data_IF_461137435319
#
_entry.id   IF_461137435319
#
_cell.length_a   1.000
_cell.length_b   1.000
_cell.length_c   1.000
_cell.angle_alpha   90.00
_cell.angle_beta   90.00
_cell.angle_gamma   90.00
#
_symmetry.space_group_name_H-M   'P 1'
#
loop_
_entity.id
_entity.type
_entity.pdbx_description
1 polymer ?
#
# COMPACT_ATOMS: atom_id res chain seq x y z
N UNK A 1 -30.91 -67.75 43.06
CA UNK A 1 -31.32 -66.52 41.95
C UNK A 1 -30.74 -64.99 41.91
N UNK A 2 -29.85 -64.77 41.58
CA UNK A 2 -29.22 -63.44 42.37
C UNK A 2 -29.46 -62.45 40.45
N UNK A 3 -30.01 -61.89 40.59
CA UNK A 3 -30.45 -60.99 39.66
C UNK A 3 -29.03 -59.52 39.85
N UNK A 4 -28.48 -59.25 38.28
CA UNK A 4 -27.58 -58.33 38.13
C UNK A 4 -28.16 -57.60 37.45
N UNK A 5 -28.11 -56.72 38.03
CA UNK A 5 -28.82 -55.12 37.32
C UNK A 5 -27.21 -54.28 36.37
N UNK A 6 -27.49 -54.42 35.04
CA UNK A 6 -26.38 -53.96 34.72
C UNK A 6 -26.63 -52.05 34.30
N UNK A 7 -25.79 -51.70 34.97
CA UNK A 7 -26.73 -49.99 34.79
C UNK A 7 -25.32 -49.38 33.48
N UNK A 8 -26.07 -48.82 32.48
CA UNK A 8 -25.66 -48.81 31.33
C UNK A 8 -25.54 -47.01 31.35
N UNK A 9 -23.75 -46.64 31.62
CA UNK A 9 -23.85 -45.38 31.91
C UNK A 9 -23.80 -44.86 30.52
N UNK A 10 -24.38 -44.15 29.95
CA UNK A 10 -24.30 -42.99 29.03
C UNK A 10 -23.45 -42.03 28.99
N UNK A 11 -22.22 -41.99 28.45
CA UNK A 11 -21.62 -40.62 28.59
C UNK A 11 -21.64 -39.59 27.45
N UNK A 12 -22.44 -39.05 27.79
CA UNK A 12 -22.69 -37.66 26.63
C UNK A 12 -21.39 -37.12 26.56
N UNK A 13 -20.86 -36.96 25.06
CA UNK A 13 -19.78 -36.55 25.03
C UNK A 13 -20.43 -34.89 23.97
N UNK A 14 -20.27 -33.80 25.27
CA UNK A 14 -20.70 -32.70 24.80
C UNK A 14 -19.51 -31.76 23.75
N UNK A 15 -19.97 -32.14 22.48
CA UNK A 15 -19.16 -31.53 21.66
C UNK A 15 -19.22 -29.72 21.72
N UNK A 16 -18.31 -29.02 22.24
CA UNK A 16 -18.08 -27.95 21.91
C UNK A 16 -18.05 -27.12 20.25
N UNK A 17 -18.73 -26.99 19.50
CA UNK A 17 -18.88 -26.87 18.32
C UNK A 17 -18.45 -24.98 18.79
N UNK A 18 -17.18 -24.65 18.51
CA UNK A 18 -16.48 -23.59 18.49
C UNK A 18 -16.91 -22.90 17.16
N UNK A 19 -17.42 -21.76 17.23
CA UNK A 19 -18.21 -21.25 16.45
C UNK A 19 -16.69 -20.06 16.24
N UNK A 20 -15.88 -20.25 15.31
CA UNK A 20 -14.81 -19.70 14.50
C UNK A 20 -15.84 -18.56 13.95
N UNK A 21 -15.83 -17.18 14.70
CA UNK A 21 -16.11 -16.02 14.10
C UNK A 21 -15.09 -15.41 12.96
N UNK A 22 -15.52 -15.67 11.46
CA UNK A 22 -15.11 -14.97 10.49
C UNK A 22 -14.55 -14.40 10.75
N UNK A 23 -13.34 -13.88 10.72
CA UNK A 23 -11.95 -13.00 11.11
C UNK A 23 -12.44 -11.57 10.07
N UNK A 24 -12.84 -10.63 10.24
CA UNK A 24 -12.92 -9.30 9.34
C UNK A 24 -11.62 -9.19 8.48
N UNK A 25 -11.38 -9.62 7.48
CA UNK A 25 -10.27 -9.59 6.85
C UNK A 25 -10.69 -7.82 5.61
N UNK A 26 -10.01 -7.21 5.84
CA UNK A 26 -9.87 -5.83 5.33
C UNK A 26 -8.04 -5.91 3.87
N UNK A 27 -8.80 -4.94 2.91
CA UNK A 27 -7.82 -4.94 2.06
C UNK A 27 -7.83 -3.52 1.24
N UNK A 28 -6.08 -3.53 0.47
CA UNK A 28 -6.02 -2.52 -0.45
C UNK A 28 -5.30 -2.46 -1.84
N UNK A 29 -5.86 -2.36 -2.41
CA UNK A 29 -5.06 -2.14 -3.86
C UNK A 29 -4.39 -0.96 -4.06
N UNK A 30 -3.16 -0.68 -4.32
CA UNK A 30 -2.23 0.12 -4.40
C UNK A 30 -1.34 0.34 -5.88
N UNK A 31 -1.22 1.14 -6.72
CA UNK A 31 -0.52 1.84 -7.72
C UNK A 31 0.26 3.17 -7.53
N UNK A 32 1.47 3.41 -7.81
CA UNK A 32 2.05 4.58 -8.12
C UNK A 32 2.56 4.57 -9.75
N UNK A 33 2.65 5.89 -10.27
CA UNK A 33 3.55 6.33 -11.39
C UNK A 33 2.52 5.83 -12.77
N UNK A 34 1.31 5.99 -12.34
CA UNK A 34 0.19 5.95 -13.57
C UNK A 34 -0.48 6.63 -14.21
N UNK A 35 -0.26 7.73 -14.22
CA UNK A 35 -1.02 8.84 -14.61
C UNK A 35 -0.74 9.60 -16.28
N UNK A 36 -0.33 8.88 -16.95
CA UNK A 36 0.39 9.28 -18.25
C UNK A 36 -0.48 8.99 -19.13
N UNK A 37 -1.69 8.75 -18.88
CA UNK A 37 -3.31 8.55 -20.15
C UNK A 37 -2.89 7.96 -20.91
N UNK A 38 -3.83 7.57 -21.82
CA UNK A 38 -4.10 6.74 -22.68
C UNK A 38 -4.48 5.28 -22.63
N UNK A 39 -3.64 4.20 -23.26
CA UNK A 39 -4.00 2.70 -23.63
C UNK A 39 -3.30 2.30 -22.27
N UNK A 40 -1.75 2.68 -22.15
CA UNK A 40 -1.26 2.38 -20.90
C UNK A 40 -1.75 2.32 -19.40
N UNK A 41 -2.28 3.56 -18.69
CA UNK A 41 -3.08 3.43 -18.12
C UNK A 41 -4.45 3.19 -17.72
N UNK A 42 -4.99 3.05 -18.76
CA UNK A 42 -6.26 2.29 -18.97
C UNK A 42 -6.15 0.52 -18.82
N UNK A 43 -5.11 0.35 -19.20
CA UNK A 43 -4.75 -1.22 -19.20
C UNK A 43 -4.73 -1.65 -17.69
N UNK A 44 -3.87 -0.52 -17.18
CA UNK A 44 -3.58 -0.84 -15.76
C UNK A 44 -5.00 -0.85 -14.91
N UNK A 45 -5.59 0.02 -14.87
CA UNK A 45 -7.22 0.33 -14.07
C UNK A 45 -7.79 -0.53 -14.45
N UNK A 46 -8.40 -1.73 -15.93
CA UNK A 46 -8.92 -2.78 -16.40
C UNK A 46 -8.42 -3.76 -15.43
N UNK A 47 -7.22 -3.75 -15.23
CA UNK A 47 -6.39 -5.02 -14.81
C UNK A 47 -6.70 -5.15 -13.24
N UNK A 48 -6.68 -3.90 -12.46
CA UNK A 48 -7.20 -3.71 -11.02
C UNK A 48 -8.32 -4.05 -11.00
N UNK A 49 -9.42 -3.56 -11.58
CA UNK A 49 -10.77 -4.13 -11.81
C UNK A 49 -11.39 -4.97 -11.61
N UNK A 50 -10.73 -5.88 -12.64
CA UNK A 50 -10.81 -7.41 -12.85
C UNK A 50 -10.21 -8.20 -11.58
N UNK A 51 -8.82 -7.83 -10.97
CA UNK A 51 -8.74 -8.25 -9.92
C UNK A 51 -9.60 -8.29 -8.74
N UNK A 52 -10.30 -7.04 -8.68
CA UNK A 52 -10.40 -6.26 -7.09
C UNK A 52 -12.11 -7.62 -7.45
N UNK A 53 -12.47 -7.46 -8.49
CA UNK A 53 -13.96 -8.52 -8.82
C UNK A 53 -14.09 -9.67 -7.77
N UNK A 54 -12.31 -10.50 -7.92
CA UNK A 54 -12.21 -11.73 -7.31
C UNK A 54 -11.88 -11.80 -6.12
N UNK A 55 -10.75 -10.74 -6.04
CA UNK A 55 -10.37 -10.59 -4.59
C UNK A 55 -10.67 -8.69 -3.96
N UNK A 56 -12.04 -8.70 -3.39
CA UNK A 56 -12.61 -7.59 -2.85
C UNK A 56 -11.39 -6.98 -2.03
N UNK A 57 -11.21 -5.53 -2.41
CA UNK A 57 -11.16 -4.06 -1.74
C UNK A 57 -11.90 -3.77 -0.83
N UNK A 58 -11.23 -2.49 -0.02
CA UNK A 58 -12.07 -1.49 1.03
C UNK A 58 -11.74 -0.34 0.28
N UNK A 59 -10.18 -0.14 -0.24
CA UNK A 59 -10.01 1.29 -0.61
C UNK A 59 -8.87 1.04 -1.60
N UNK A 60 -9.14 1.86 -2.53
CA UNK A 60 -7.68 2.22 -3.75
C UNK A 60 -6.89 3.38 -3.03
N UNK A 61 -5.50 3.00 -3.35
CA UNK A 61 -4.02 3.70 -2.73
C UNK A 61 -3.56 4.48 -3.90
N UNK A 62 -3.46 5.46 -3.92
CA UNK A 62 -2.39 5.68 -4.68
C UNK A 62 -0.80 6.40 -4.52
N UNK A 63 -0.01 5.95 -4.81
CA UNK A 63 1.39 5.87 -4.60
C UNK A 63 2.35 7.12 -5.00
N UNK A 64 1.54 8.56 -5.61
CA UNK A 64 1.66 9.11 -6.34
C UNK A 64 2.06 9.03 -7.88
N UNK A 65 2.31 10.55 -8.57
CA UNK A 65 2.62 10.50 -9.89
C UNK A 65 1.54 10.46 -10.39
N UNK A 66 0.22 10.96 -9.90
CA UNK A 66 -1.34 10.57 -10.32
C UNK A 66 -1.76 11.37 -11.65
N UNK A 67 -0.58 12.20 -12.22
CA UNK A 67 -0.94 13.00 -13.97
C UNK A 67 0.54 13.26 -14.17
N UNK A 68 0.63 12.82 -15.08
CA UNK A 68 1.83 13.43 -16.29
C UNK A 68 1.57 14.47 -17.17
N UNK A 69 0.24 14.79 -17.23
CA UNK A 69 -0.40 15.29 -18.22
C UNK A 69 -0.16 17.16 -18.37
N UNK A 70 -0.10 17.60 -16.79
CA UNK A 70 -0.31 19.07 -16.16
C UNK A 70 -1.25 19.53 -16.73
N UNK A 71 -2.16 18.82 -17.04
CA UNK A 71 -3.61 19.24 -17.28
C UNK A 71 -4.86 19.12 -16.15
N UNK A 72 -5.52 19.87 -15.70
CA UNK A 72 -6.81 19.44 -14.73
C UNK A 72 -7.48 18.94 -15.21
N UNK A 73 -7.96 19.22 -16.71
CA UNK A 73 -8.89 18.26 -17.53
C UNK A 73 -8.37 16.82 -17.64
N UNK A 74 -7.31 17.16 -18.66
CA UNK A 74 -6.67 15.82 -19.11
C UNK A 74 -6.66 14.57 -17.43
N UNK A 75 -6.53 15.16 -16.09
CA UNK A 75 -5.63 14.15 -15.48
C UNK A 75 -7.48 13.85 -14.66
N UNK A 76 -8.63 14.54 -15.04
CA UNK A 76 -9.74 14.29 -14.08
C UNK A 76 -10.43 13.12 -15.62
N UNK A 77 -10.25 13.23 -16.61
CA UNK A 77 -10.43 12.64 -17.93
C UNK A 77 -9.79 11.28 -17.53
N UNK A 78 -8.58 11.17 -17.98
CA UNK A 78 -8.02 9.82 -17.55
C UNK A 78 -8.32 9.00 -16.17
N UNK A 79 -8.26 10.19 -15.14
CA UNK A 79 -8.40 9.12 -14.30
C UNK A 79 -10.00 8.82 -14.10
N UNK A 80 -10.97 8.87 -14.67
CA UNK A 80 -12.47 8.61 -14.27
C UNK A 80 -12.48 7.70 -15.26
N UNK A 81 -11.40 7.56 -16.28
CA UNK A 81 -11.40 6.64 -17.43
C UNK A 81 -10.50 5.02 -17.11
N UNK A 82 -9.85 5.49 -15.68
CA UNK A 82 -9.17 4.12 -15.31
C UNK A 82 -9.26 3.87 -14.13
N UNK A 83 -10.10 4.80 -13.03
CA UNK A 83 -9.94 4.49 -11.80
C UNK A 83 -11.39 4.51 -11.04
N UNK A 84 -12.44 5.32 -12.26
CA UNK A 84 -13.61 6.08 -12.10
C UNK A 84 -14.95 4.86 -11.56
N UNK A 85 -14.04 3.14 -11.53
CA UNK A 85 -15.22 1.92 -11.21
C UNK A 85 -14.97 2.08 -10.04
N UNK A 86 -13.52 2.72 -9.05
CA UNK A 86 -13.37 2.23 -7.81
C UNK A 86 -14.78 2.69 -6.93
N UNK A 87 -14.55 3.76 -7.27
CA UNK A 87 -15.58 4.69 -6.48
C UNK A 87 -17.15 4.26 -6.62
N UNK A 88 -17.73 3.61 -7.95
CA UNK A 88 -18.84 2.99 -8.49
C UNK A 88 -19.09 1.74 -7.72
N UNK A 89 -17.60 1.04 -7.02
CA UNK A 89 -18.05 0.05 -6.45
C UNK A 89 -17.54 0.29 -4.85
N UNK A 90 -17.60 1.46 -4.66
CA UNK A 90 -17.71 1.77 -3.25
C UNK A 90 -16.28 2.03 -2.52
N UNK A 91 -15.30 1.55 -3.48
CA UNK A 91 -13.73 1.65 -2.83
C UNK A 91 -13.66 3.22 -2.08
N UNK A 92 -12.67 3.11 -0.84
CA UNK A 92 -12.34 4.46 -0.80
C UNK A 92 -11.06 4.72 -1.31
N UNK A 93 -11.09 6.00 -2.43
CA UNK A 93 -9.63 6.13 -2.80
C UNK A 93 -9.15 7.09 -1.21
N UNK A 94 -8.06 7.26 -1.71
CA UNK A 94 -6.99 7.71 -0.90
C UNK A 94 -5.58 7.79 -1.26
N UNK A 95 -4.62 8.65 -1.67
CA UNK A 95 -3.42 8.84 -1.73
C UNK A 95 -2.13 10.06 -1.55
N UNK A 96 -0.97 9.66 -2.21
CA UNK A 96 -0.04 10.42 -1.83
C UNK A 96 0.26 11.57 -3.49
N UNK A 97 0.74 12.47 -2.96
CA UNK A 97 1.05 13.37 -4.63
C UNK A 97 2.51 12.83 -4.65
N UNK A 98 3.08 13.01 -5.65
CA UNK A 98 4.25 12.58 -6.03
C UNK A 98 4.61 13.70 -6.69
N UNK A 99 5.94 13.84 -7.61
CA UNK A 99 6.71 15.22 -7.88
C UNK A 99 6.15 15.93 -9.35
N UNK A 100 5.38 14.85 -10.17
CA UNK A 100 4.80 15.45 -10.94
C UNK A 100 3.48 16.07 -10.96
N UNK A 101 3.04 15.45 -9.48
CA UNK A 101 1.57 15.99 -8.99
C UNK A 101 1.91 17.71 -8.90
N UNK A 102 2.79 17.87 -8.66
CA UNK A 102 3.40 19.35 -8.61
C UNK A 102 3.78 20.38 -9.27
N UNK A 103 4.03 20.02 -10.68
CA UNK A 103 4.37 20.56 -11.63
C UNK A 103 2.54 21.51 -11.81
N UNK A 104 1.58 21.27 -12.22
CA UNK A 104 0.47 21.51 -12.04
C UNK A 104 -0.48 22.19 -10.96
N UNK A 105 -0.38 23.63 -10.33
CA UNK A 105 -0.77 23.65 -8.92
C UNK A 105 -0.76 23.47 -8.01
N UNK A 106 0.53 22.95 -8.02
CA UNK A 106 0.98 21.73 -6.48
C UNK A 106 -0.09 21.01 -5.74
N UNK A 107 -0.62 20.24 -6.38
CA UNK A 107 -1.04 19.06 -6.39
C UNK A 107 -2.69 19.16 -5.99
N UNK A 108 -3.03 20.89 -5.62
CA UNK A 108 -4.45 20.50 -5.66
C UNK A 108 -5.35 20.07 -6.58
N UNK A 109 -5.34 19.59 -7.41
CA UNK A 109 -6.05 19.07 -8.56
C UNK A 109 -6.22 17.68 -8.22
N UNK A 110 -4.93 16.84 -7.57
CA UNK A 110 -4.77 15.69 -7.16
C UNK A 110 -5.70 15.43 -5.77
N UNK A 111 -5.47 16.30 -4.99
CA UNK A 111 -6.16 16.66 -3.44
C UNK A 111 -7.61 16.56 -4.01
N UNK A 112 -8.06 17.29 -4.37
CA UNK A 112 -9.75 17.47 -5.09
C UNK A 112 -10.20 16.58 -5.43
N UNK A 113 -9.32 16.01 -6.44
CA UNK A 113 -10.00 14.71 -7.31
C UNK A 113 -9.90 13.34 -6.89
N UNK A 114 -9.28 12.96 -5.64
CA UNK A 114 -8.87 11.53 -4.79
C UNK A 114 -9.48 11.85 -3.74
N UNK A 115 -9.88 12.96 -3.29
CA UNK A 115 -10.51 13.20 -1.85
C UNK A 115 -9.58 12.80 -1.00
N UNK A 116 -8.48 13.76 -1.06
CA UNK A 116 -7.26 14.06 0.11
C UNK A 116 -7.72 15.06 0.54
N UNK A 117 -7.47 15.29 2.50
CA UNK A 117 -8.01 16.17 3.04
C UNK A 117 -6.89 17.08 3.06
N UNK A 118 -5.77 17.01 2.93
CA UNK A 118 -4.42 17.46 2.77
C UNK A 118 -2.95 16.93 2.38
N UNK A 119 -2.54 17.22 1.88
CA UNK A 119 -0.86 16.80 1.76
C UNK A 119 -0.54 15.48 2.50
N UNK A 120 -0.46 15.65 3.62
CA UNK A 120 -0.52 14.41 4.47
C UNK A 120 -1.70 14.41 5.72
N UNK A 121 -2.07 12.87 5.80
CA UNK A 121 -2.92 12.53 6.76
C UNK A 121 -2.60 11.18 7.31
N UNK A 122 -3.87 10.74 7.82
CA UNK A 122 -4.22 9.48 8.65
C UNK A 122 -5.08 8.89 7.88
N UNK A 123 -5.39 7.58 7.75
CA UNK A 123 -6.57 6.46 7.64
C UNK A 123 -6.36 5.47 8.13
N UNK A 124 -7.69 5.39 8.50
CA UNK A 124 -8.12 3.70 8.94
C UNK A 124 -8.66 2.41 8.41
N UNK A 125 -7.89 1.23 8.03
CA UNK A 125 -8.49 0.53 7.59
C UNK A 125 -8.57 -0.63 8.33
N UNK A 126 -9.36 -1.61 9.10
CA UNK A 126 -10.01 -2.19 10.35
C UNK A 126 -8.34 -2.09 11.23
N UNK A 127 -7.57 -2.50 11.56
CA UNK A 127 -6.37 -2.65 12.22
C UNK A 127 -5.27 -2.04 11.88
N UNK A 128 -5.28 -1.78 10.66
CA UNK A 128 -4.02 -0.64 9.87
C UNK A 128 -4.22 1.03 10.25
N UNK A 129 -3.79 1.25 10.60
CA UNK A 129 -3.21 3.01 9.83
C UNK A 129 -2.31 3.36 9.40
N UNK A 130 -3.30 3.68 8.58
CA UNK A 130 -1.97 4.74 6.92
C UNK A 130 -1.54 6.07 7.52
N UNK A 131 -0.64 6.01 7.38
CA UNK A 131 -0.24 7.39 7.04
C UNK A 131 0.40 7.80 5.99
N UNK A 132 -0.60 8.76 5.16
CA UNK A 132 -0.32 9.34 4.03
C UNK A 132 0.75 10.70 4.37
N UNK A 133 1.93 10.29 3.71
CA UNK A 133 2.90 11.85 3.88
C UNK A 133 3.68 12.17 2.62
N UNK A 134 3.73 13.77 2.56
CA UNK A 134 4.56 14.45 1.59
C UNK A 134 5.79 14.24 1.23
N UNK A 135 6.08 13.38 0.45
CA UNK A 135 7.69 13.33 0.56
C UNK A 135 8.22 13.99 -0.80
N UNK A 136 7.28 15.33 -1.53
CA UNK A 136 7.76 16.31 -1.91
C UNK A 136 8.07 17.47 -0.63
N UNK A 137 7.81 17.71 0.19
CA UNK A 137 8.04 18.54 1.49
C UNK A 137 8.46 18.08 2.29
N UNK A 138 10.06 17.17 2.90
CA UNK A 138 10.09 17.04 4.07
C UNK A 138 10.79 17.74 4.83
N UNK A 139 9.90 18.54 5.69
CA UNK A 139 9.80 19.69 6.64
C UNK A 139 9.80 19.18 8.07
N UNK A 140 9.96 20.46 8.94
CA UNK A 140 9.70 20.22 10.29
C UNK A 140 8.12 19.73 11.11
N UNK A 141 7.30 20.58 9.94
CA UNK A 141 5.97 20.70 10.52
C UNK A 141 5.58 19.38 10.09
N UNK A 142 5.45 19.00 9.14
CA UNK A 142 5.60 17.49 8.86
C UNK A 142 5.64 16.28 9.82
N UNK A 143 7.26 16.59 10.25
CA UNK A 143 8.13 15.74 10.38
C UNK A 143 7.34 15.36 12.44
N UNK A 144 7.06 16.61 13.22
CA UNK A 144 6.55 16.44 14.31
C UNK A 144 5.20 16.04 14.11
N UNK A 145 4.27 16.22 13.10
CA UNK A 145 3.17 15.72 12.84
C UNK A 145 3.29 14.60 12.41
N UNK A 146 3.99 14.10 11.90
CA UNK A 146 3.87 12.31 11.65
C UNK A 146 4.46 11.81 12.88
N UNK A 147 5.58 12.08 13.69
CA UNK A 147 5.76 11.62 15.25
C UNK A 147 4.92 12.01 16.27
N UNK A 148 4.02 12.85 16.20
CA UNK A 148 2.44 13.24 17.02
C UNK A 148 1.50 11.83 16.56
N UNK A 149 1.18 11.81 15.60
CA UNK A 149 0.30 10.59 14.69
C UNK A 149 0.61 9.29 15.26
N UNK A 150 2.25 8.87 15.14
CA UNK A 150 2.53 7.77 14.80
C UNK A 150 2.74 7.26 16.98
N UNK A 151 2.88 8.43 17.03
CA UNK A 151 3.32 8.15 19.60
C UNK A 151 1.19 7.47 19.39
N UNK A 152 0.89 8.41 19.28
CA UNK A 152 -1.22 8.07 19.48
C UNK A 152 -1.28 7.16 18.68
N UNK A 153 -1.13 6.33 17.63
CA UNK A 153 -1.27 5.38 17.32
C UNK A 153 -1.20 4.10 17.69
N UNK A 154 -2.80 3.55 18.33
CA UNK A 154 -3.06 2.28 18.88
C UNK A 154 -3.18 1.09 18.01
N UNK A 155 -3.08 1.38 16.18
CA UNK A 155 -3.04 0.24 15.24
C UNK A 155 -2.13 -0.84 15.45
N UNK A 156 -2.86 -1.77 15.60
CA UNK A 156 -1.83 -3.45 14.75
C UNK A 156 -0.92 -3.19 13.64
N UNK A 157 -1.11 -2.52 12.95
CA UNK A 157 -0.35 -2.48 11.66
C UNK A 157 0.04 -0.71 11.49
N UNK A 158 1.02 -0.33 11.20
CA UNK A 158 1.19 0.89 10.88
C UNK A 158 2.01 1.16 9.30
N UNK A 159 1.03 1.35 8.72
CA UNK A 159 1.53 1.66 7.35
C UNK A 159 2.06 2.77 6.68
N UNK A 160 3.21 3.08 6.52
CA UNK A 160 3.37 4.34 5.58
C UNK A 160 3.41 4.33 3.81
N UNK A 161 2.82 5.50 3.89
CA UNK A 161 2.58 5.43 2.36
C UNK A 161 3.48 7.15 1.59
N UNK A 162 3.77 7.13 0.81
CA UNK A 162 4.85 8.11 0.49
C UNK A 162 5.54 7.89 -1.01
N UNK A 163 5.10 8.82 -1.82
CA UNK A 163 6.20 8.69 -3.08
C UNK A 163 7.42 8.50 -3.28
N UNK A 164 8.68 9.34 -2.46
CA UNK A 164 9.85 9.32 -3.25
C UNK A 164 10.36 7.96 -2.03
N UNK A 165 10.95 6.78 -2.45
CA UNK A 165 11.60 5.83 -1.55
C UNK A 165 12.46 6.28 -1.03
N UNK A 166 12.93 5.81 0.65
CA UNK A 166 14.36 5.91 0.94
C UNK A 166 15.34 5.34 0.48
N UNK A 167 14.51 3.99 -0.02
CA UNK A 167 15.76 2.46 -0.64
C UNK A 167 15.09 2.53 -1.87
N UNK A 168 16.05 2.82 -3.36
CA UNK A 168 15.61 2.06 -4.55
C UNK A 168 16.69 2.35 -5.41
N UNK A 169 16.87 0.97 -5.88
CA UNK A 169 18.05 1.11 -7.08
C UNK A 169 17.55 0.53 -8.74
N UNK A 170 17.17 1.45 -8.95
CA UNK A 170 16.56 1.86 -10.18
C UNK A 170 17.12 3.27 -10.96
N UNK A 171 16.17 3.64 -11.61
CA UNK A 171 16.36 4.86 -12.40
C UNK A 171 16.44 6.41 -11.60
N UNK A 172 16.10 6.34 -10.04
CA UNK A 172 15.98 7.33 -9.16
C UNK A 172 17.27 6.81 -8.03
N UNK A 173 18.25 7.82 -7.23
CA UNK A 173 18.27 7.36 -5.84
C UNK A 173 17.03 7.50 -4.98
N UNK A 174 17.50 7.02 -3.48
CA UNK A 174 16.98 7.07 -2.42
C UNK A 174 16.97 8.50 -2.08
N UNK A 175 15.74 9.07 -1.63
CA UNK A 175 15.55 10.09 -0.90
C UNK A 175 16.14 10.09 0.57
N UNK A 176 17.10 10.76 0.51
CA UNK A 176 18.01 11.13 1.59
C UNK A 176 17.86 11.93 2.51
N UNK A 177 16.68 12.83 2.63
CA UNK A 177 15.54 13.59 3.42
C UNK A 177 14.66 12.79 3.92
N UNK A 178 13.65 11.92 3.76
CA UNK A 178 13.35 10.49 4.12
C UNK A 178 14.04 9.47 5.23
N UNK A 179 15.06 9.69 4.71
CA UNK A 179 15.93 8.89 5.24
C UNK A 179 16.64 9.41 6.38
N UNK A 180 16.95 10.70 6.98
CA UNK A 180 17.54 11.10 7.65
C UNK A 180 16.01 11.63 8.89
N UNK A 181 14.67 11.74 8.39
CA UNK A 181 14.04 12.22 8.99
C UNK A 181 12.95 11.77 9.56
N UNK A 182 12.68 10.38 8.15
CA UNK A 182 11.42 10.15 8.69
C UNK A 182 11.17 8.18 8.90
N UNK A 183 12.54 8.05 8.06
CA UNK A 183 12.80 6.55 8.96
C UNK A 183 13.25 6.26 10.49
N UNK A 184 14.05 7.02 11.27
CA UNK A 184 14.34 6.72 12.76
C UNK A 184 12.87 7.01 13.41
N UNK A 185 11.88 7.49 12.98
CA UNK A 185 10.44 7.48 13.35
C UNK A 185 9.78 6.49 12.88
N UNK A 186 9.83 6.14 11.89
CA UNK A 186 9.51 4.22 11.70
C UNK A 186 9.76 3.46 12.44
N UNK A 187 11.42 3.46 12.80
CA UNK A 187 11.87 2.46 13.20
C UNK A 187 11.42 2.19 14.75
N UNK A 188 11.33 3.22 15.59
CA UNK A 188 11.08 3.65 16.21
C UNK A 188 9.69 3.48 16.94
N UNK A 189 9.22 3.88 16.11
CA UNK A 189 7.12 3.46 16.80
C UNK A 189 6.78 2.42 15.79
N UNK A 190 7.45 1.51 15.63
CA UNK A 190 7.34 0.08 14.86
C UNK A 190 6.08 0.00 13.49
N UNK A 191 6.76 0.88 12.69
CA UNK A 191 5.86 1.24 11.33
C UNK A 191 6.60 -0.32 10.57
N UNK A 192 5.45 -1.23 10.24
CA UNK A 192 5.94 -2.83 9.76
C UNK A 192 5.99 -2.35 8.13
N UNK A 193 5.30 -1.63 7.49
CA UNK A 193 5.34 -1.48 5.88
C UNK A 193 5.49 -0.04 5.52
N UNK A 194 6.40 0.13 4.43
CA UNK A 194 6.93 1.41 3.73
C UNK A 194 6.06 1.28 2.26
N UNK A 195 5.26 1.95 1.73
CA UNK A 195 4.50 1.92 0.20
C UNK A 195 5.34 3.33 -0.25
N UNK A 196 5.87 3.21 -1.29
CA UNK A 196 6.38 3.73 -2.08
C UNK A 196 6.17 3.82 -3.54
N UNK A 197 6.18 5.14 -4.52
CA UNK A 197 6.40 4.78 -5.99
C UNK A 197 7.62 5.27 -6.41
N UNK A 198 7.66 6.49 -7.88
CA UNK A 198 8.66 7.12 -7.65
C UNK A 198 9.61 6.53 -8.83
N UNK A 199 10.36 5.46 -8.59
CA UNK A 199 11.26 4.41 -9.47
C UNK A 199 10.17 3.51 -9.93
N UNK A 200 10.22 3.36 -11.46
CA UNK A 200 9.22 3.07 -12.02
C UNK A 200 9.22 1.36 -12.39
N UNK A 201 9.67 0.47 -11.06
CA UNK A 201 9.73 -0.71 -11.29
C UNK A 201 8.99 -1.40 -9.98
N UNK A 202 9.18 -2.51 -9.31
CA UNK A 202 9.08 -3.05 -8.17
C UNK A 202 10.49 -3.50 -7.93
N UNK A 203 10.41 -3.00 -6.32
CA UNK A 203 11.46 -3.81 -5.29
C UNK A 203 10.66 -3.67 -3.72
N UNK A 204 11.44 -4.83 -3.40
CA UNK A 204 11.20 -5.22 -1.88
C UNK A 204 12.46 -5.39 -0.97
N UNK A 205 12.84 -4.82 -0.39
CA UNK A 205 14.18 -5.10 0.79
C UNK A 205 13.74 -5.50 1.70
N UNK A 206 14.71 -6.16 2.59
CA UNK A 206 14.47 -7.23 3.95
C UNK A 206 14.26 -5.97 4.77
N UNK A 207 13.58 -6.68 5.65
CA UNK A 207 13.22 -5.85 6.80
C UNK A 207 14.77 -5.30 7.32
N UNK A 208 14.52 -4.23 7.85
CA UNK A 208 15.09 -4.01 8.96
C UNK A 208 14.64 -2.58 9.85
N UNK A 209 15.00 -2.93 11.05
CA UNK A 209 14.78 -2.47 12.96
C UNK A 209 13.08 -2.46 12.31
N UNK A 210 12.73 -3.53 11.95
CA UNK A 210 11.42 -3.64 12.13
C UNK A 210 10.44 -3.65 10.53
N UNK A 211 11.17 -2.46 9.86
CA UNK A 211 10.30 -1.76 8.66
C UNK A 211 10.70 -2.91 7.61
N UNK A 212 9.70 -2.89 6.56
CA UNK A 212 9.50 -3.30 5.30
C UNK A 212 9.37 -2.55 4.23
N UNK A 213 10.39 -2.24 3.40
CA UNK A 213 10.15 -0.95 2.81
C UNK A 213 9.64 -1.88 0.93
N UNK A 214 8.86 -1.18 0.47
CA UNK A 214 8.18 -1.97 -1.19
C UNK A 214 7.91 -0.13 -1.82
N UNK A 215 9.03 -0.55 -3.04
CA UNK A 215 8.87 0.46 -4.15
C UNK A 215 7.78 -0.30 -4.77
N UNK A 216 6.78 0.44 -5.77
CA UNK A 216 6.06 0.11 -6.65
C UNK A 216 5.63 1.04 -7.52
N UNK A 217 6.71 1.69 -8.26
CA UNK A 217 6.47 3.00 -8.92
C UNK A 217 6.29 2.32 -10.76
N UNK A 218 5.85 0.98 -10.99
CA UNK A 218 5.63 0.21 -12.09
C UNK A 218 3.70 0.88 -12.54
N UNK A 219 3.32 1.27 -12.73
CA UNK A 219 1.83 1.46 -12.70
C UNK A 219 2.12 1.59 -13.97
N UNK A 220 1.84 2.81 -14.94
CA UNK A 220 2.09 2.54 -16.64
C UNK A 220 2.96 3.35 -17.24
N UNK A 221 4.09 4.12 -16.08
CA UNK A 221 4.86 5.57 -16.71
C UNK A 221 6.06 4.42 -17.51
N UNK A 222 6.93 5.10 -18.40
CA UNK A 222 7.75 4.10 -18.65
C UNK A 222 8.42 3.31 -17.80
N UNK A 223 9.32 2.08 -17.66
CA UNK A 223 9.77 1.77 -16.59
C UNK A 223 11.70 1.97 -17.06
N UNK A 224 12.02 2.05 -15.66
CA UNK A 224 13.31 1.96 -15.54
C UNK A 224 13.68 0.62 -14.88
N UNK A 225 15.23 0.86 -15.86
CA UNK A 225 16.04 -0.29 -15.66
C UNK A 225 16.71 -0.49 -14.35
N UNK A 226 16.59 -1.52 -13.37
CA UNK A 226 17.69 -2.05 -11.88
C UNK A 226 18.82 -2.11 -12.27
N UNK A 227 18.93 -1.71 -11.11
CA UNK A 227 21.01 -1.70 -10.85
C UNK A 227 21.13 -1.91 -9.36
N UNK A 228 22.47 -2.11 -9.26
CA UNK A 228 23.11 -2.58 -8.32
C UNK A 228 22.69 -1.77 -7.18
N UNK A 229 22.68 -2.02 -5.61
CA UNK A 229 22.33 -1.34 -4.40
C UNK A 229 23.75 -1.01 -3.66
N UNK A 230 23.37 0.53 -3.24
CA UNK A 230 24.27 0.70 -2.37
C UNK A 230 24.36 -0.40 -1.65
N UNK A 231 25.69 -0.73 -0.43
CA UNK A 231 26.32 -1.50 0.63
C UNK A 231 25.26 -0.80 1.85
N UNK A 232 25.18 0.33 2.34
CA UNK A 232 24.13 1.16 3.08
C UNK A 232 22.91 0.94 3.11
N UNK A 233 22.42 0.51 1.83
CA UNK A 233 20.95 -0.09 1.77
C UNK A 233 20.57 -1.36 2.67
N UNK A 234 19.34 -1.33 3.26
CA UNK A 234 18.76 -3.09 2.92
C UNK A 234 18.87 -3.65 1.80
N UNK A 235 19.18 -5.28 2.20
CA UNK A 235 19.47 -6.14 1.06
C UNK A 235 18.08 -6.40 0.48
N UNK A 236 18.32 -5.61 -0.95
CA UNK A 236 17.05 -5.72 -1.98
C UNK A 236 16.87 -7.41 -2.54
N UNK A 237 15.84 -7.81 -1.79
CA UNK A 237 15.31 -9.56 -1.65
C UNK A 237 14.02 -10.00 -2.70
N UNK A 238 13.82 -8.68 -3.44
CA UNK A 238 12.74 -8.85 -4.92
C UNK A 238 13.20 -7.98 -5.45
N UNK A 239 12.82 -8.14 -7.12
CA UNK A 239 12.87 -6.76 -7.91
C UNK A 239 12.13 -7.59 -9.30
N UNK A 240 11.17 -6.27 -10.01
CA UNK A 240 10.69 -7.03 -11.13
C UNK A 240 10.75 -5.89 -11.71
N UNK A 241 11.36 -5.89 -13.10
CA UNK A 241 10.81 -4.78 -14.65
C UNK A 241 9.85 -4.72 -15.34
N UNK A 242 8.62 -4.27 -14.49
CA UNK A 242 7.57 -4.72 -15.12
C UNK A 242 6.09 -3.70 -14.55
N UNK A 243 5.28 -3.81 -15.39
CA UNK A 243 3.90 -2.75 -14.99
C UNK A 243 2.93 -4.06 -14.01
N UNK A 244 2.37 -3.22 -13.19
CA UNK A 244 1.59 -3.62 -12.26
C UNK A 244 0.97 -2.86 -11.10
N UNK A 245 0.60 -3.52 -9.95
CA UNK A 245 -0.22 -3.06 -8.43
C UNK A 245 0.13 -4.09 -7.46
N UNK A 246 0.01 -3.47 -6.30
CA UNK A 246 0.11 -4.11 -5.03
C UNK A 246 -1.72 -3.96 -4.69
N UNK A 247 -1.77 -5.24 -4.13
CA UNK A 247 -2.66 -5.72 -3.23
C UNK A 247 -2.18 -6.00 -1.88
N UNK A 248 -2.67 -5.51 -1.36
CA UNK A 248 -2.32 -5.74 0.74
C UNK A 248 -3.94 -6.16 1.33
N UNK A 249 -3.66 -7.56 1.89
CA UNK A 249 -4.56 -7.72 2.89
C UNK A 249 -4.53 -7.79 4.40
N UNK A 250 -5.20 -7.31 5.42
CA UNK A 250 -4.80 -6.77 6.73
C UNK A 250 -5.99 -7.60 7.50
N UNK A 251 -5.27 -8.06 8.59
CA UNK A 251 -5.85 -8.90 9.71
C UNK A 251 -5.25 -8.51 10.86
N UNK A 252 -5.95 -8.83 12.04
CA UNK A 252 -5.29 -8.51 13.30
C UNK A 252 -3.88 -9.05 13.48
N UNK A 253 -3.41 -10.10 13.00
CA UNK A 253 -3.05 -11.22 12.96
C UNK A 253 -1.35 -11.26 11.64
N UNK A 254 -1.76 -10.92 10.87
CA UNK A 254 -0.78 -11.19 9.33
C UNK A 254 -1.63 -10.04 8.49
N UNK A 255 -0.24 -9.05 7.93
CA UNK A 255 -0.55 -8.36 6.69
C UNK A 255 0.12 -9.12 5.40
N UNK A 256 -0.66 -9.34 4.33
CA UNK A 256 -0.01 -10.01 3.17
C UNK A 256 -0.16 -8.99 2.24
N UNK A 257 0.86 -8.90 1.30
CA UNK A 257 1.50 -7.98 0.37
C UNK A 257 1.48 -9.07 -0.56
N UNK A 258 0.41 -8.73 -1.59
CA UNK A 258 0.64 -9.24 -3.56
C UNK A 258 1.31 -7.98 -4.41
N UNK A 259 2.98 -8.53 -4.94
CA UNK A 259 2.66 -7.59 -5.79
C UNK A 259 1.97 -8.34 -7.60
N UNK A 260 1.06 -7.53 -8.29
CA UNK A 260 0.65 -8.07 -9.39
C UNK A 260 0.97 -7.79 -10.34
N UNK A 261 1.45 -7.95 -11.56
CA UNK A 261 1.90 -7.63 -12.93
C UNK A 261 0.64 -7.04 -13.73
N UNK A 262 0.54 -6.54 -14.74
CA UNK A 262 -0.96 -5.97 -15.50
C UNK A 262 -0.95 -7.91 -16.38
N UNK A 263 -0.23 -8.68 -16.59
CA UNK A 263 -1.07 -10.05 -16.60
C UNK A 263 -1.73 -10.82 -15.73
N UNK A 264 -1.79 -9.98 -14.51
CA UNK A 264 -2.93 -10.69 -13.35
C UNK A 264 -2.08 -11.95 -12.60
N UNK A 265 -0.49 -12.29 -12.96
CA UNK A 265 -0.04 -13.12 -12.18
C UNK A 265 0.65 -12.15 -10.98
N UNK A 266 0.64 -12.91 -9.77
CA UNK A 266 1.17 -12.56 -8.84
C UNK A 266 2.76 -13.18 -8.77
N UNK A 267 3.67 -11.52 -8.53
CA UNK A 267 5.24 -12.05 -9.23
C UNK A 267 6.06 -11.78 -7.57
N UNK A 268 5.28 -10.94 -6.58
CA UNK A 268 6.16 -11.68 -5.55
C UNK A 268 4.36 -11.64 -4.67
N UNK A 269 5.11 -12.38 -3.53
CA UNK A 269 4.08 -12.26 -2.03
C UNK A 269 4.85 -12.49 -0.85
N UNK A 270 4.68 -11.79 0.13
CA UNK A 270 5.23 -11.82 1.66
C UNK A 270 4.33 -11.43 2.70
N UNK A 271 4.30 -12.14 4.01
CA UNK A 271 3.30 -11.48 5.29
C UNK A 271 3.94 -11.42 6.21
N UNK A 272 3.62 -10.30 6.95
CA UNK A 272 4.09 -10.12 8.09
C UNK A 272 3.66 -10.35 9.08
N UNK A 273 4.40 -10.77 10.33
CA UNK A 273 3.72 -10.63 11.76
C UNK A 273 3.63 -9.10 12.77
N UNK A 274 2.40 -9.16 13.75
CA UNK A 274 2.81 -8.26 14.63
C UNK A 274 4.23 -7.86 14.93
#
# INVERSE_FOLDING_TARGET
>A
MRRIVLLCMCACVLALSGSTTAQTQYAFLAAGDYGVGGTPERSLGLRMQRFEARNPANMLVTLGDNDYTQSPTSFRTNWRATFGWARRTGLRVSGVLGNHDYETGNGRYELSLLGMPSPYYTRRLGDAQLFFLDSNSVNTQQTTWLEQQLANSTATWKIAVFHHPPYTCGGHSGATDVVRSWVPLFEGYGVQLVLSGHDHNYQRFAKRNGVTYVVHGGGAAGLYALHGCPSSYPRRVRARYEHGFLYVTVSPDQLDVSAVNISGRVTDHFSLQP
#
